data_IF_355662402348
#
_entry.id   IF_355662402348
#
_cell.length_a   1.000
_cell.length_b   1.000
_cell.length_c   1.000
_cell.angle_alpha   90.00
_cell.angle_beta   90.00
_cell.angle_gamma   90.00
#
_symmetry.space_group_name_H-M   'P 1'
#
loop_
_entity.id
_entity.type
_entity.pdbx_description
1 polymer ?
#
# COMPACT_ATOMS: atom_id res chain seq x y z
N UNK A 1 -33.53 9.67 13.18
CA UNK A 1 -33.45 8.18 12.26
C UNK A 1 -33.03 9.22 10.88
N UNK A 2 -31.54 8.87 11.06
CA UNK A 2 -31.08 9.32 9.19
C UNK A 2 -29.55 9.38 9.81
N UNK A 3 -29.28 8.16 9.21
CA UNK A 3 -27.43 8.19 8.77
C UNK A 3 -27.18 8.10 7.71
N UNK A 4 -26.10 9.10 7.62
CA UNK A 4 -25.97 10.06 6.37
C UNK A 4 -24.77 8.69 5.48
N UNK A 5 -25.71 7.97 4.55
CA UNK A 5 -24.46 7.41 3.70
C UNK A 5 -22.83 7.75 3.74
N UNK A 6 -22.31 6.47 3.75
CA UNK A 6 -20.90 6.96 3.27
C UNK A 6 -20.67 6.44 2.00
N UNK A 7 -20.67 7.14 1.45
CA UNK A 7 -20.39 6.86 0.15
C UNK A 7 -18.56 7.12 0.08
N UNK A 8 -17.68 6.22 -0.13
CA UNK A 8 -16.34 6.30 -0.43
C UNK A 8 -15.87 6.82 -1.59
N UNK A 9 -15.61 8.01 -1.45
CA UNK A 9 -15.13 8.44 -2.65
C UNK A 9 -13.59 7.53 -3.04
N UNK A 10 -13.38 7.39 -4.56
CA UNK A 10 -12.15 6.60 -4.82
C UNK A 10 -10.66 7.48 -4.93
N UNK A 11 -10.38 7.60 -3.07
CA UNK A 11 -8.87 7.84 -2.94
C UNK A 11 -7.84 7.95 -4.03
N UNK A 12 -7.17 8.67 -4.77
CA UNK A 12 -6.28 8.44 -5.50
C UNK A 12 -4.72 9.12 -4.22
N UNK A 13 -4.25 8.48 -3.87
CA UNK A 13 -3.13 8.96 -2.65
C UNK A 13 -1.75 8.76 -3.73
N UNK A 14 -1.28 9.99 -3.71
CA UNK A 14 -0.03 10.10 -4.53
C UNK A 14 0.43 8.86 -3.62
N UNK A 15 1.35 8.11 -4.72
CA UNK A 15 2.06 7.03 -4.56
C UNK A 15 3.64 7.38 -4.22
N UNK A 16 4.33 7.95 -3.03
CA UNK A 16 5.39 8.39 -2.49
C UNK A 16 6.26 7.29 -2.59
N UNK A 17 7.40 7.26 -3.83
CA UNK A 17 8.39 6.35 -3.55
C UNK A 17 9.18 6.89 -2.39
N UNK A 18 9.26 6.63 -1.20
CA UNK A 18 10.09 6.31 -0.81
C UNK A 18 10.99 5.53 -0.56
N UNK A 19 12.17 6.03 -1.51
CA UNK A 19 13.86 5.57 -1.53
C UNK A 19 14.28 5.59 -0.19
N UNK A 20 14.08 4.25 0.52
CA UNK A 20 14.66 3.21 0.96
C UNK A 20 16.25 3.66 0.52
N UNK A 21 16.91 4.17 1.14
CA UNK A 21 18.29 4.66 1.03
C UNK A 21 19.07 3.54 1.99
N UNK A 22 18.94 2.31 1.52
CA UNK A 22 20.13 1.53 1.66
C UNK A 22 21.27 1.92 2.33
N UNK A 23 21.61 1.83 3.18
CA UNK A 23 23.32 2.05 3.78
C UNK A 23 23.77 0.54 3.46
N UNK A 24 24.72 1.15 1.95
CA UNK A 24 25.97 -0.12 1.78
C UNK A 24 26.93 -0.03 2.39
N UNK A 25 26.91 -1.12 3.88
CA UNK A 25 27.92 -1.71 4.09
C UNK A 25 28.66 -2.24 3.05
N UNK A 26 30.12 -1.70 2.82
CA UNK A 26 30.90 -2.14 2.15
C UNK A 26 31.91 -3.28 2.93
N UNK A 27 31.43 -4.98 2.50
CA UNK A 27 32.25 -5.61 3.09
C UNK A 27 33.51 -5.58 2.25
N UNK A 28 34.72 -5.17 2.65
CA UNK A 28 36.16 -4.89 1.85
C UNK A 28 36.17 -6.77 1.50
N UNK A 29 36.44 -6.86 0.27
CA UNK A 29 36.93 -8.10 -0.34
C UNK A 29 38.52 -8.10 0.30
N UNK A 30 39.49 -8.99 0.90
CA UNK A 30 40.35 -9.33 0.61
C UNK A 30 40.58 -10.86 -0.11
N UNK A 31 41.16 -10.33 -0.82
CA UNK A 31 41.83 -11.87 -1.99
C UNK A 31 43.67 -11.97 -1.97
N UNK A 32 43.71 -12.79 -1.37
CA UNK A 32 44.71 -13.52 -1.91
C UNK A 32 46.50 -12.86 -0.91
N UNK A 33 47.29 -14.11 -0.21
CA UNK A 33 48.46 -14.35 -0.05
C UNK A 33 48.92 -14.54 0.96
N UNK A 34 48.91 -16.15 1.43
CA UNK A 34 50.32 -16.55 1.72
C UNK A 34 50.38 -18.18 2.25
N UNK A 35 51.06 -18.91 1.67
CA UNK A 35 51.18 -20.35 1.78
C UNK A 35 52.51 -21.17 3.01
N UNK A 36 52.17 -21.58 4.07
CA UNK A 36 52.44 -22.38 4.83
C UNK A 36 51.65 -22.52 6.26
N UNK A 37 51.29 -23.77 5.93
CA UNK A 37 52.33 -24.93 7.06
C UNK A 37 51.41 -26.37 6.88
N UNK A 38 52.43 -27.19 6.67
CA UNK A 38 52.17 -28.33 6.62
C UNK A 38 52.33 -29.41 7.81
N UNK A 39 51.01 -29.75 8.57
CA UNK A 39 51.58 -30.50 9.73
C UNK A 39 49.99 -31.39 9.33
N UNK A 40 50.29 -32.80 8.93
CA UNK A 40 49.66 -33.81 9.16
C UNK A 40 49.23 -34.26 11.01
N UNK A 41 48.11 -34.95 11.42
CA UNK A 41 48.19 -35.66 12.46
C UNK A 41 46.46 -36.26 11.96
N UNK A 42 46.83 -38.15 11.72
CA UNK A 42 46.37 -39.29 11.57
C UNK A 42 45.25 -39.65 13.18
N UNK A 43 44.71 -40.26 13.07
CA UNK A 43 43.68 -41.31 13.92
C UNK A 43 42.86 -40.33 14.56
N UNK A 44 41.63 -40.97 15.11
CA UNK A 44 41.23 -41.99 14.97
C UNK A 44 39.41 -41.92 14.86
N UNK A 45 39.26 -42.75 14.02
CA UNK A 45 37.17 -43.33 14.17
C UNK A 45 36.78 -43.31 15.40
N UNK A 46 35.66 -42.67 15.71
CA UNK A 46 34.68 -43.87 16.48
C UNK A 46 33.27 -43.91 16.42
N UNK A 47 32.10 -44.73 15.90
CA UNK A 47 31.11 -44.97 15.44
C UNK A 47 30.49 -44.69 16.56
N UNK A 48 29.68 -44.25 16.95
CA UNK A 48 28.28 -44.40 17.54
C UNK A 48 27.54 -43.41 17.56
N UNK A 49 25.56 -44.19 17.04
CA UNK A 49 24.70 -43.55 17.23
C UNK A 49 23.93 -42.95 18.50
N UNK A 50 23.48 -41.59 18.22
CA UNK A 50 22.87 -40.86 19.50
C UNK A 50 21.96 -39.66 18.84
N UNK A 51 20.66 -39.78 19.57
CA UNK A 51 19.62 -38.64 19.41
C UNK A 51 20.03 -37.32 19.45
N UNK A 52 19.47 -36.36 18.54
CA UNK A 52 18.69 -34.93 19.22
C UNK A 52 19.64 -34.04 19.40
N UNK A 53 19.68 -32.99 18.64
CA UNK A 53 19.04 -31.62 19.46
C UNK A 53 19.89 -30.60 18.39
N UNK A 54 19.51 -29.41 18.10
CA UNK A 54 19.60 -28.45 17.63
C UNK A 54 20.91 -27.36 17.95
N UNK A 55 21.03 -26.67 16.67
CA UNK A 55 20.87 -25.06 16.67
C UNK A 55 20.91 -25.28 14.44
N UNK A 56 19.26 -24.94 14.79
CA UNK A 56 18.28 -24.07 14.14
C UNK A 56 18.26 -22.49 14.27
N UNK A 57 18.90 -21.74 14.02
CA UNK A 57 18.64 -20.26 14.65
C UNK A 57 17.27 -20.24 13.93
N UNK A 58 16.29 -20.26 14.92
CA UNK A 58 15.01 -19.88 14.93
C UNK A 58 15.10 -18.15 14.82
N UNK A 59 14.90 -17.82 13.35
CA UNK A 59 14.08 -17.02 13.31
C UNK A 59 12.81 -17.30 13.33
N UNK A 60 12.17 -16.19 14.80
CA UNK A 60 10.77 -16.00 15.00
C UNK A 60 10.15 -16.16 14.08
N UNK A 61 9.70 -17.16 12.97
CA UNK A 61 8.81 -16.90 11.77
C UNK A 61 7.21 -17.11 13.13
N UNK A 62 6.44 -15.40 13.74
CA UNK A 62 5.70 -15.97 14.09
C UNK A 62 4.65 -16.25 13.27
N UNK A 63 4.09 -17.83 13.59
CA UNK A 63 2.52 -18.35 13.13
C UNK A 63 1.38 -17.19 13.31
N UNK A 64 1.34 -15.89 12.69
CA UNK A 64 0.46 -15.17 12.88
C UNK A 64 -0.95 -16.11 12.05
N UNK A 65 -1.69 -16.19 13.11
CA UNK A 65 -3.04 -16.72 12.47
C UNK A 65 -3.85 -15.99 11.54
N UNK A 66 -3.76 -16.64 10.56
CA UNK A 66 -4.80 -16.12 9.60
C UNK A 66 -6.02 -15.93 9.95
N UNK A 67 -6.84 -14.65 10.20
CA UNK A 67 -7.88 -14.42 10.81
C UNK A 67 -9.52 -14.77 9.17
N UNK A 68 -9.71 -15.85 9.38
CA UNK A 68 -10.83 -15.72 8.29
C UNK A 68 -12.03 -14.29 8.37
N UNK A 69 -12.31 -14.05 7.38
CA UNK A 69 -13.29 -12.60 7.46
C UNK A 69 -14.48 -12.30 5.95
N UNK A 70 -15.46 -12.18 6.12
CA UNK A 70 -16.21 -11.50 4.85
C UNK A 70 -16.13 -10.27 5.10
N UNK A 71 -16.64 -9.74 3.62
CA UNK A 71 -16.89 -8.31 3.38
C UNK A 71 -17.46 -7.70 4.64
N UNK A 72 -18.47 -8.01 4.43
CA UNK A 72 -19.37 -7.58 5.88
C UNK A 72 -19.21 -7.12 7.06
N UNK A 73 -18.20 -8.31 7.30
CA UNK A 73 -18.09 -8.45 8.99
C UNK A 73 -16.63 -7.70 8.93
N UNK A 74 -15.84 -7.22 8.22
CA UNK A 74 -14.65 -6.55 7.82
C UNK A 74 -14.92 -5.22 7.94
N UNK A 75 -15.83 -4.69 7.37
CA UNK A 75 -16.54 -3.31 7.41
C UNK A 75 -16.84 -2.89 8.67
N UNK A 76 -17.79 -3.76 9.00
CA UNK A 76 -18.14 -3.90 10.64
C UNK A 76 -16.74 -3.33 11.74
N UNK A 77 -16.21 -3.83 11.39
CA UNK A 77 -15.20 -3.89 12.49
C UNK A 77 -13.39 -3.65 12.49
N UNK A 78 -13.55 -3.13 11.15
CA UNK A 78 -11.77 -2.83 10.62
C UNK A 78 -10.35 -2.67 11.40
N UNK A 79 -10.90 -1.57 12.40
CA UNK A 79 -9.87 -1.46 13.81
C UNK A 79 -9.46 -2.58 14.86
N UNK A 80 -10.16 -3.27 14.51
CA UNK A 80 -10.20 -4.84 15.59
C UNK A 80 -9.26 -5.55 14.47
N UNK A 81 -9.11 -5.66 13.41
CA UNK A 81 -8.27 -6.53 12.45
C UNK A 81 -7.45 -5.21 11.80
N UNK A 82 -6.64 -4.33 12.48
CA UNK A 82 -5.21 -3.67 12.06
C UNK A 82 -4.06 -4.42 12.61
N UNK A 83 -3.20 -4.87 11.54
CA UNK A 83 -2.05 -5.28 12.03
C UNK A 83 -2.21 -7.13 12.12
N UNK A 84 -3.14 -7.42 11.94
CA UNK A 84 -3.67 -9.13 11.62
C UNK A 84 -3.67 -9.33 10.04
N UNK A 85 -3.06 -10.68 10.01
CA UNK A 85 -3.41 -11.06 8.59
C UNK A 85 -4.64 -11.57 8.59
N UNK A 86 -5.25 -11.33 7.08
CA UNK A 86 -7.05 -11.87 7.08
C UNK A 86 -6.88 -12.60 5.77
N UNK A 87 -7.92 -13.60 5.63
CA UNK A 87 -7.93 -14.34 4.46
C UNK A 87 -9.41 -13.62 4.23
N UNK A 88 -10.20 -13.06 3.46
CA UNK A 88 -11.21 -12.58 2.45
C UNK A 88 -11.58 -13.01 1.40
N UNK A 89 -12.81 -13.29 1.64
CA UNK A 89 -13.77 -13.51 0.19
C UNK A 89 -14.41 -12.71 -0.15
N UNK A 90 -14.45 -12.23 -1.56
CA UNK A 90 -15.26 -10.87 -1.85
C UNK A 90 -15.68 -11.01 -3.52
N UNK A 91 -16.06 -10.61 -4.09
CA UNK A 91 -16.59 -10.17 -5.76
C UNK A 91 -16.05 -8.78 -5.36
N UNK A 92 -15.12 -8.81 -7.05
CA UNK A 92 -14.15 -7.90 -7.49
C UNK A 92 -14.98 -6.88 -8.10
N UNK A 93 -15.48 -5.24 -7.53
CA UNK A 93 -16.18 -4.33 -7.88
C UNK A 93 -15.37 -3.47 -8.96
N UNK A 94 -14.20 -3.73 -8.82
CA UNK A 94 -13.42 -2.43 -9.48
C UNK A 94 -11.61 -2.92 -9.43
N UNK A 95 -11.06 -2.54 -10.60
CA UNK A 95 -9.49 -2.89 -10.44
C UNK A 95 -9.19 -1.53 -11.13
N UNK A 96 -8.05 -0.82 -10.69
CA UNK A 96 -8.11 0.72 -10.71
C UNK A 96 -7.15 0.55 -12.21
N UNK A 97 -7.44 1.29 -12.54
CA UNK A 97 -6.76 1.78 -14.16
C UNK A 97 -4.97 1.81 -14.35
N UNK A 98 -5.26 3.03 -13.52
CA UNK A 98 -3.57 3.12 -13.16
C UNK A 98 -2.90 2.41 -12.63
N UNK A 99 -1.88 1.54 -13.17
CA UNK A 99 -1.16 1.04 -12.48
C UNK A 99 -1.89 -0.65 -11.80
N UNK A 100 -2.93 -0.82 -11.84
CA UNK A 100 -3.57 -1.92 -11.20
C UNK A 100 -3.28 -2.45 -9.76
N UNK A 101 -2.98 -1.56 -9.24
CA UNK A 101 -2.22 -1.32 -7.68
C UNK A 101 -3.16 -1.73 -6.82
N UNK A 102 -4.43 -1.24 -7.06
CA UNK A 102 -5.34 -1.40 -5.82
C UNK A 102 -6.66 -2.41 -6.88
N UNK A 103 -7.75 -3.26 -6.22
CA UNK A 103 -9.13 -3.35 -6.36
C UNK A 103 -10.27 -2.89 -5.14
N UNK A 104 -10.85 -3.36 -5.36
CA UNK A 104 -11.69 -3.47 -4.61
C UNK A 104 -13.15 -4.53 -4.38
N UNK A 105 -13.50 -5.28 -2.91
CA UNK A 105 -14.21 -5.90 -2.83
C UNK A 105 -15.31 -5.57 -2.36
N UNK A 106 -16.28 -6.45 -3.25
CA UNK A 106 -17.86 -5.78 -2.74
C UNK A 106 -18.85 -6.95 -2.50
N UNK A 107 -19.54 -6.89 -1.25
CA UNK A 107 -20.81 -8.04 -1.05
C UNK A 107 -22.26 -7.56 -1.49
N UNK A 108 -22.87 -7.89 -1.83
CA UNK A 108 -24.16 -8.05 -2.42
C UNK A 108 -25.22 -7.30 -1.08
N UNK A 109 -24.97 -7.94 -0.09
CA UNK A 109 -25.47 -7.21 0.77
C UNK A 109 -24.93 -5.93 1.57
N UNK A 110 -24.09 -5.24 1.41
CA UNK A 110 -23.27 -3.92 2.01
C UNK A 110 -22.87 -2.91 0.18
N UNK A 111 -23.20 -1.44 0.89
CA UNK A 111 -22.99 -0.69 -0.29
C UNK A 111 -21.59 -0.42 -0.27
N UNK A 112 -21.22 -0.67 0.93
CA UNK A 112 -19.82 -0.09 0.99
C UNK A 112 -18.49 -1.42 0.32
N UNK A 113 -17.22 -0.85 0.40
CA UNK A 113 -16.46 -1.59 -0.83
C UNK A 113 -14.92 -1.59 0.30
N UNK A 114 -14.11 -3.01 -0.02
CA UNK A 114 -13.07 -3.11 0.71
C UNK A 114 -11.58 -2.64 0.23
N UNK A 115 -11.47 -1.69 -0.35
CA UNK A 115 -10.06 -1.60 -0.31
C UNK A 115 -8.77 -2.64 -0.48
N UNK A 116 -8.28 -2.86 -1.43
CA UNK A 116 -7.07 -4.22 -1.27
C UNK A 116 -6.16 -3.39 -2.27
N UNK A 117 -5.10 -3.24 -1.71
CA UNK A 117 -3.67 -2.53 -2.16
C UNK A 117 -2.72 -4.29 -3.26
N UNK A 118 -1.84 -3.92 -3.74
CA UNK A 118 -0.82 -4.38 -4.11
C UNK A 118 0.05 -4.37 -3.46
N UNK A 119 0.74 -5.51 -2.88
CA UNK A 119 1.97 -5.78 -1.93
C UNK A 119 3.24 -5.92 -2.70
N UNK A 120 4.55 -5.98 -2.32
CA UNK A 120 5.62 -5.89 -3.35
C UNK A 120 5.73 -7.15 -4.19
N UNK A 121 4.95 -7.65 -3.70
CA UNK A 121 4.99 -9.71 -5.07
C UNK A 121 4.17 -9.61 -5.72
N UNK A 122 3.23 -8.40 -5.62
CA UNK A 122 1.97 -8.31 -6.90
C UNK A 122 2.34 -7.21 -7.50
N UNK A 123 2.73 -7.32 -8.88
CA UNK A 123 3.32 -6.36 -9.54
C UNK A 123 2.00 -5.41 -10.26
N UNK A 124 0.91 -6.08 -10.56
CA UNK A 124 -0.23 -5.51 -10.62
C UNK A 124 -1.56 -6.64 -10.69
N UNK A 125 -3.20 -6.14 -10.17
CA UNK A 125 -4.13 -6.90 -10.02
C UNK A 125 -4.12 -7.07 -11.69
N UNK A 126 -4.94 -7.96 -12.42
CA UNK A 126 -5.25 -7.69 -13.89
C UNK A 126 -6.65 -7.64 -13.78
N UNK A 127 -7.11 -6.41 -14.62
CA UNK A 127 -8.71 -6.37 -15.13
C UNK A 127 -9.59 -7.60 -15.23
N UNK A 128 -8.99 -8.26 -15.63
CA UNK A 128 -10.05 -9.34 -15.97
C UNK A 128 -10.54 -10.16 -14.31
N UNK A 129 -10.00 -9.82 -13.18
CA UNK A 129 -10.48 -9.70 -12.03
C UNK A 129 -11.94 -9.26 -11.54
N UNK A 130 -12.30 -8.22 -12.71
CA UNK A 130 -13.43 -7.40 -12.35
C UNK A 130 -14.70 -8.30 -12.79
N UNK A 131 -15.76 -8.25 -11.53
CA UNK A 131 -16.75 -9.19 -12.00
C UNK A 131 -16.66 -10.60 -11.03
N UNK A 132 -15.20 -11.26 -10.95
CA UNK A 132 -14.83 -12.34 -10.18
C UNK A 132 -14.98 -12.31 -8.82
N UNK A 133 -15.34 -13.53 -8.42
CA UNK A 133 -15.02 -13.87 -7.00
C UNK A 133 -13.88 -14.41 -6.33
N UNK A 134 -13.01 -13.48 -5.31
CA UNK A 134 -11.78 -13.94 -5.44
C UNK A 134 -11.56 -14.32 -3.77
N UNK A 135 -10.68 -14.56 -3.47
CA UNK A 135 -9.98 -14.99 -1.93
C UNK A 135 -8.80 -14.40 -1.69
N UNK A 136 -8.53 -13.24 -0.96
CA UNK A 136 -7.62 -12.65 -0.70
C UNK A 136 -6.97 -12.47 0.96
N UNK A 137 -5.48 -12.89 0.77
CA UNK A 137 -4.81 -13.23 2.23
C UNK A 137 -3.74 -11.82 2.02
N UNK A 138 -4.01 -11.53 2.93
CA UNK A 138 -3.02 -10.11 3.42
C UNK A 138 -3.40 -9.47 4.89
N UNK A 139 -1.89 -8.53 4.68
CA UNK A 139 -2.56 -7.85 6.19
C UNK A 139 -3.26 -6.53 6.28
N UNK A 140 -4.01 -6.37 7.42
CA UNK A 140 -5.00 -5.43 7.50
C UNK A 140 -3.94 -3.29 7.58
N UNK A 141 -3.96 -3.19 6.84
CA UNK A 141 -3.44 -1.18 6.97
C UNK A 141 -4.47 -0.71 7.42
N UNK A 142 -4.44 0.03 8.63
CA UNK A 142 -4.95 1.49 8.84
C UNK A 142 -4.23 3.24 8.44
N UNK A 143 -4.76 3.53 7.83
CA UNK A 143 -4.20 5.24 7.22
C UNK A 143 -5.12 6.46 8.05
N UNK A 144 -4.28 6.81 9.10
CA UNK A 144 -4.67 7.72 9.60
C UNK A 144 -4.53 9.03 9.48
N UNK A 145 -5.49 10.20 8.86
CA UNK A 145 -5.65 11.22 8.38
C UNK A 145 -5.68 12.05 9.26
N UNK A 146 -5.00 13.15 9.52
CA UNK A 146 -5.00 14.11 11.08
C UNK A 146 -4.94 15.32 10.19
N UNK A 147 -4.83 16.11 10.92
CA UNK A 147 -4.20 17.75 10.67
C UNK A 147 -3.05 17.93 10.22
N UNK A 148 -2.17 17.52 10.33
CA UNK A 148 -0.63 17.13 9.98
C UNK A 148 -0.22 16.56 8.84
N UNK A 149 -1.19 15.44 8.45
CA UNK A 149 -1.50 14.74 7.13
C UNK A 149 -1.73 15.37 6.22
N UNK A 150 -3.09 16.24 6.40
CA UNK A 150 -3.70 17.17 5.10
C UNK A 150 -2.73 18.40 5.20
N UNK A 151 -1.93 18.87 5.83
CA UNK A 151 -1.15 19.71 5.79
C UNK A 151 0.22 19.90 4.91
N UNK A 152 0.59 18.90 5.21
CA UNK A 152 2.08 18.22 4.33
C UNK A 152 1.25 17.71 2.79
N UNK A 153 0.23 16.88 2.83
CA UNK A 153 -0.65 16.89 1.47
C UNK A 153 -0.92 18.30 1.00
N UNK A 154 -1.24 19.15 1.74
CA UNK A 154 -1.43 20.06 0.36
C UNK A 154 -0.26 21.25 0.22
N UNK A 155 0.89 21.20 1.62
CA UNK A 155 1.90 21.73 0.82
C UNK A 155 2.76 21.08 -0.08
N UNK A 156 2.85 19.47 -0.64
CA UNK A 156 3.34 18.92 -1.80
C UNK A 156 2.31 19.08 -2.94
N UNK A 157 0.86 19.44 -3.18
CA UNK A 157 0.48 19.80 -3.91
C UNK A 157 0.34 21.24 -4.77
N UNK A 158 0.77 22.08 -3.54
CA UNK A 158 1.46 23.24 -3.68
C UNK A 158 2.71 23.24 -4.54
N UNK A 159 3.49 22.37 -3.71
CA UNK A 159 4.73 22.33 -4.49
C UNK A 159 5.10 21.86 -6.28
N UNK A 160 3.84 21.45 -5.88
CA UNK A 160 3.76 20.15 -7.51
C UNK A 160 3.15 21.56 -8.42
N UNK A 161 1.87 22.16 -8.28
CA UNK A 161 1.63 23.44 -8.62
C UNK A 161 2.72 24.15 -9.13
N UNK A 162 3.60 24.90 -8.55
CA UNK A 162 5.06 25.61 -8.54
C UNK A 162 5.57 25.06 -9.63
N UNK A 163 6.12 23.77 -9.87
CA UNK A 163 6.96 23.46 -10.86
C UNK A 163 6.67 22.89 -12.13
N UNK A 164 5.13 23.08 -12.49
CA UNK A 164 4.31 22.84 -13.52
C UNK A 164 3.93 24.02 -13.67
N UNK A 165 3.74 25.60 -12.89
CA UNK A 165 4.13 26.87 -13.59
C UNK A 165 5.70 27.62 -13.87
N UNK A 166 6.77 27.33 -13.43
CA UNK A 166 7.82 27.17 -13.82
C UNK A 166 7.92 26.47 -14.83
N UNK A 167 7.94 25.45 -15.33
CA UNK A 167 8.15 25.05 -16.48
C UNK A 167 7.46 25.93 -17.54
N UNK A 168 5.95 26.29 -17.64
CA UNK A 168 5.63 26.71 -18.37
C UNK A 168 5.90 28.46 -18.71
N UNK A 169 7.22 28.71 -17.45
CA UNK A 169 7.60 30.69 -17.83
C UNK A 169 8.39 30.46 -18.82
N UNK A 170 9.50 29.92 -19.30
CA UNK A 170 10.08 29.31 -20.41
C UNK A 170 10.17 28.93 -21.72
N UNK A 171 8.80 29.21 -22.44
CA UNK A 171 8.60 29.62 -23.98
C UNK A 171 8.12 31.45 -23.78
N UNK A 172 8.91 31.98 -24.26
CA UNK A 172 8.80 33.18 -24.67
C UNK A 172 8.80 33.34 -25.94
N UNK A 173 7.27 34.19 -25.93
CA UNK A 173 7.42 34.44 -27.76
C UNK A 173 5.67 35.47 -27.33
N UNK A 174 5.95 36.68 -28.07
CA UNK A 174 4.70 37.50 -27.99
C UNK A 174 3.85 37.08 -29.32
N UNK A 175 2.49 37.10 -29.17
CA UNK A 175 1.61 37.95 -30.54
C UNK A 175 0.65 37.39 -30.20
N UNK A 176 -0.94 38.28 -29.83
CA UNK A 176 -1.67 38.36 -30.58
C UNK A 176 -3.16 37.54 -29.96
N UNK A 177 -4.01 38.09 -29.19
CA UNK A 177 -5.54 38.11 -29.35
C UNK A 177 -6.33 36.98 -29.17
N UNK A 178 -7.04 36.46 -28.78
CA UNK A 178 -8.60 35.75 -28.79
C UNK A 178 -8.35 34.76 -29.56
N UNK A 179 -9.14 33.67 -29.05
CA UNK A 179 -10.71 32.91 -29.25
C UNK A 179 -10.48 31.66 -27.64
N UNK A 180 -12.05 32.03 -27.20
CA UNK A 180 -12.03 31.11 -25.86
C UNK A 180 -12.60 29.70 -26.55
N UNK A 181 -11.71 28.96 -26.17
CA UNK A 181 -12.10 27.30 -26.15
C UNK A 181 -12.37 27.33 -24.53
N UNK A 182 -13.71 27.30 -24.27
CA UNK A 182 -14.23 26.42 -23.01
C UNK A 182 -13.50 24.55 -23.17
N UNK A 183 -12.56 24.67 -22.81
CA UNK A 183 -11.87 22.84 -21.97
C UNK A 183 -11.56 22.87 -20.94
N UNK A 184 -13.02 22.72 -19.78
CA UNK A 184 -12.43 22.81 -18.37
C UNK A 184 -11.48 21.17 -18.09
N UNK A 185 -10.30 21.49 -18.86
CA UNK A 185 -9.36 21.00 -18.14
C UNK A 185 -8.89 21.11 -16.57
N UNK A 186 -9.72 21.10 -16.00
CA UNK A 186 -9.55 20.84 -14.44
C UNK A 186 -7.80 20.39 -13.93
N UNK A 187 -7.34 21.33 -13.64
CA UNK A 187 -6.10 21.43 -13.06
C UNK A 187 -5.78 20.29 -11.81
N UNK A 188 -5.38 18.80 -12.37
CA UNK A 188 -5.49 17.99 -11.10
C UNK A 188 -4.63 18.36 -9.76
N UNK A 189 -4.42 19.61 -9.25
CA UNK A 189 -4.02 20.45 -8.19
C UNK A 189 -5.07 20.42 -7.99
N UNK A 190 -6.42 21.43 -8.65
CA UNK A 190 -7.63 21.80 -8.18
C UNK A 190 -8.68 20.53 -7.29
N UNK A 191 -8.99 19.40 -8.13
CA UNK A 191 -9.37 18.47 -7.44
C UNK A 191 -8.62 17.41 -6.09
N UNK A 192 -6.96 17.92 -6.28
CA UNK A 192 -5.81 17.26 -5.37
C UNK A 192 -7.05 18.43 -3.55
N UNK A 193 -6.70 19.39 -4.32
CA UNK A 193 -6.90 20.58 -3.06
C UNK A 193 -8.51 20.17 -2.56
N UNK A 194 -9.34 19.97 -3.46
CA UNK A 194 -11.05 19.62 -3.42
C UNK A 194 -11.16 18.48 -1.87
N UNK A 195 -10.25 17.07 -2.07
CA UNK A 195 -10.54 16.24 -1.43
C UNK A 195 -9.40 16.95 -0.30
N UNK A 196 -8.81 17.48 0.15
CA UNK A 196 -7.82 17.63 0.87
C UNK A 196 -9.05 18.55 1.78
N UNK A 197 -9.52 19.52 0.88
CA UNK A 197 -11.13 20.46 2.51
C UNK A 197 -12.12 19.31 2.59
N UNK A 198 -12.55 18.52 1.80
CA UNK A 198 -13.55 17.53 1.95
C UNK A 198 -12.70 16.47 2.99
N UNK A 199 -11.88 16.62 3.61
CA UNK A 199 -11.21 15.58 4.58
C UNK A 199 -11.36 16.53 5.66
N UNK A 200 -10.52 17.83 5.25
CA UNK A 200 -10.83 18.50 6.14
C UNK A 200 -12.09 19.00 7.31
N UNK A 201 -13.14 18.76 6.47
CA UNK A 201 -14.49 19.24 7.13
C UNK A 201 -14.64 17.45 7.67
N UNK A 202 -14.34 16.65 7.43
CA UNK A 202 -14.62 15.62 7.87
C UNK A 202 -14.12 15.27 9.14
N UNK A 203 -12.99 16.02 9.24
CA UNK A 203 -11.95 16.18 10.40
C UNK A 203 -12.62 16.70 11.63
N UNK A 204 -13.34 17.41 11.07
CA UNK A 204 -14.24 19.16 11.94
C UNK A 204 -15.03 17.94 13.27
N UNK A 205 -15.85 17.08 12.58
CA UNK A 205 -16.43 16.39 13.01
C UNK A 205 -16.19 15.19 13.97
N UNK A 206 -14.83 14.69 13.46
CA UNK A 206 -13.99 13.47 14.26
C UNK A 206 -13.99 13.76 15.52
N UNK A 207 -14.35 12.92 16.79
CA UNK A 207 -14.05 13.02 18.16
C UNK A 207 -12.37 12.25 18.42
N UNK A 208 -11.75 11.68 17.78
CA UNK A 208 -10.76 11.37 17.85
C UNK A 208 -9.45 12.17 17.09
N UNK A 209 -9.85 13.30 16.54
CA UNK A 209 -8.44 13.93 15.84
C UNK A 209 -8.40 13.69 14.79
N UNK A 210 -8.66 12.34 14.00
CA UNK A 210 -8.14 11.95 12.88
C UNK A 210 -9.48 11.25 12.08
N UNK A 211 -9.64 11.11 11.09
CA UNK A 211 -10.20 10.40 10.20
C UNK A 211 -9.52 8.89 9.58
N UNK A 212 -9.93 7.71 10.12
CA UNK A 212 -9.39 6.28 9.63
C UNK A 212 -9.71 5.73 8.15
N UNK A 213 -8.67 5.32 7.61
CA UNK A 213 -9.20 4.41 6.27
C UNK A 213 -8.57 2.81 6.05
N UNK A 214 -9.29 2.00 5.98
CA UNK A 214 -8.46 0.53 6.02
C UNK A 214 -8.54 -0.18 4.27
N UNK A 215 -7.20 -0.74 4.68
CA UNK A 215 -7.08 -1.54 3.52
C UNK A 215 -6.80 -2.64 3.74
N UNK A 216 -6.57 -3.48 3.06
CA UNK A 216 -5.53 -4.85 3.12
C UNK A 216 -4.81 -4.67 2.40
N UNK A 217 -3.39 -5.27 2.34
CA UNK A 217 -2.69 -5.27 1.36
C UNK A 217 -2.30 -6.71 1.30
N UNK A 218 -2.51 -6.88 0.12
CA UNK A 218 -2.91 -7.98 -0.49
C UNK A 218 -1.36 -8.92 -0.67
N UNK A 219 -1.35 -9.71 -0.14
CA UNK A 219 0.05 -10.93 -0.69
C UNK A 219 -0.68 -12.11 -1.31
N UNK A 220 -1.80 -12.79 -1.06
CA UNK A 220 -1.97 -13.54 -2.35
C UNK A 220 -3.64 -13.20 -2.37
N UNK A 221 -3.49 -13.88 -4.10
CA UNK A 221 -5.12 -13.52 -4.10
C UNK A 221 -5.46 -14.70 -5.77
N UNK A 222 -6.24 -15.46 -4.77
CA UNK A 222 -6.88 -16.64 -5.58
C UNK A 222 -8.22 -16.25 -6.19
N UNK A 223 -8.72 -16.65 -7.71
CA UNK A 223 -9.59 -16.86 -8.31
C UNK A 223 -10.60 -18.27 -8.21
N UNK A 224 -12.16 -17.85 -7.11
CA UNK A 224 -12.84 -18.89 -7.01
C UNK A 224 -13.39 -18.89 -8.23
N UNK A 225 -13.15 -20.65 -8.90
CA UNK A 225 -13.74 -21.10 -10.04
C UNK A 225 -15.02 -21.77 -9.53
#
# INVERSE_FOLDING_TARGET
MEQGVNSIPTFFLPLSHKKIIFNTLKIASMRKLFPFFLIAVLFMACNNSGTQSTNKESAAKETSSIIEVDVPTFLKAPKSLTGKQVRIKGEVAHVCKHGGKRLFLMHPDCEDRVKVTADDNIPAFKQELEGSVVVVTGLVEELKVDKTYLDEWQAEVEAESHKESEKKIHTGGADHEKEAKEGEDHDENDHAMEQINAMREKLKNSEEGYLSFFSIACETIDEVK
#
